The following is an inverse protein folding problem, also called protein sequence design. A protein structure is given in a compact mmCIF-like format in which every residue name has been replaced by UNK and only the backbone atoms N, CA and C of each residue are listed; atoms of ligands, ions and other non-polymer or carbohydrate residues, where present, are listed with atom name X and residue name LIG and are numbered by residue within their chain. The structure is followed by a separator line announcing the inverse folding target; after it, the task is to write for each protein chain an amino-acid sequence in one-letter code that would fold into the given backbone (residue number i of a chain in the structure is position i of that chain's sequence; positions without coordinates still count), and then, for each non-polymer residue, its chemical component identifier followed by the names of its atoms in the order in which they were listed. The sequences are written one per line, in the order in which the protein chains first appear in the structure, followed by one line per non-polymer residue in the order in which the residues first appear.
data_IF_633507868799
#
_entry.id   IF_633507868799
#
_cell.length_a   1.000
_cell.length_b   1.000
_cell.length_c   1.000
_cell.angle_alpha   90.00
_cell.angle_beta   90.00
_cell.angle_gamma   90.00
#
_symmetry.space_group_name_H-M   'P 1'
#
loop_
_entity.id
_entity.type
_entity.pdbx_description
1 polymer ?
#
# COMPACT_ATOMS: atom_id res chain seq x y z
N UNK A 1 -1.21 -25.21 -9.53
CA UNK A 1 -0.70 -25.20 -8.34
C UNK A 1 -0.30 -24.09 -7.64
N UNK A 2 -1.03 -22.97 -6.85
CA UNK A 2 -1.99 -22.98 -6.03
C UNK A 2 -3.04 -22.18 -6.58
N UNK A 3 -4.22 -23.03 -7.01
CA UNK A 3 -5.57 -21.73 -7.45
C UNK A 3 -6.18 -22.21 -6.27
N UNK A 4 -6.72 -21.29 -5.02
CA UNK A 4 -8.20 -21.71 -4.45
C UNK A 4 -7.61 -21.69 -2.92
N UNK A 5 -6.74 -21.26 -2.03
CA UNK A 5 -7.44 -20.74 -0.95
C UNK A 5 -7.66 -19.66 -0.91
N UNK A 6 -9.41 -19.56 -0.78
CA UNK A 6 -9.46 -18.31 -0.94
C UNK A 6 -9.18 -16.83 0.59
N UNK A 7 -8.61 -15.98 0.36
CA UNK A 7 -8.84 -14.52 1.13
C UNK A 7 -7.94 -15.16 2.31
N UNK A 8 -7.26 -16.45 2.11
CA UNK A 8 -6.65 -17.00 3.45
C UNK A 8 -5.47 -15.77 4.22
N UNK A 9 -5.78 -15.76 5.15
CA UNK A 9 -4.62 -14.74 5.83
C UNK A 9 -3.20 -15.85 5.93
N UNK A 10 -3.48 -17.20 5.91
CA UNK A 10 -2.38 -17.56 5.69
C UNK A 10 -1.06 -17.74 5.48
N UNK A 11 -1.08 -16.71 4.30
CA UNK A 11 0.30 -16.03 3.79
C UNK A 11 0.17 -14.78 3.77
N UNK A 12 -0.39 -13.90 4.46
CA UNK A 12 0.09 -12.70 4.96
C UNK A 12 0.92 -12.83 5.78
N UNK A 13 1.93 -11.97 5.70
CA UNK A 13 2.71 -11.29 7.29
C UNK A 13 2.59 -10.21 7.64
N UNK A 14 1.49 -10.16 8.73
CA UNK A 14 1.47 -9.13 9.37
C UNK A 14 2.34 -8.17 9.90
N UNK A 15 2.69 -7.09 9.77
CA UNK A 15 3.69 -6.24 10.36
C UNK A 15 2.75 -5.03 11.19
N UNK A 16 3.10 -4.72 12.85
CA UNK A 16 2.41 -3.95 13.28
C UNK A 16 3.74 -2.86 14.06
N UNK A 17 3.71 -2.02 12.94
CA UNK A 17 4.76 -0.45 13.65
C UNK A 17 3.95 -0.22 14.52
N UNK A 18 4.10 1.05 15.78
CA UNK A 18 4.08 1.87 16.43
C UNK A 18 5.18 3.28 15.92
N UNK A 19 4.20 4.49 15.45
CA UNK A 19 5.04 5.52 15.25
C UNK A 19 5.05 6.59 16.57
N UNK A 20 5.81 7.63 16.26
CA UNK A 20 6.04 8.49 17.27
C UNK A 20 4.80 9.54 17.06
N UNK A 21 4.63 10.60 18.08
CA UNK A 21 3.51 11.48 18.23
C UNK A 21 4.44 12.50 16.60
N UNK A 22 3.38 13.00 15.83
CA UNK A 22 3.80 13.63 14.67
C UNK A 22 3.90 13.22 13.34
N UNK A 23 3.27 11.70 13.23
CA UNK A 23 2.86 10.94 12.27
C UNK A 23 1.73 11.73 11.23
N UNK A 24 2.49 12.45 9.70
CA UNK A 24 1.07 12.68 8.60
C UNK A 24 0.56 11.29 7.95
N UNK A 25 -0.50 11.30 8.16
CA UNK A 25 -1.30 9.90 7.58
C UNK A 25 -0.91 10.18 5.65
N UNK A 26 -0.91 11.18 5.40
CA UNK A 26 -0.75 11.25 3.54
C UNK A 26 0.39 10.94 3.56
N UNK A 27 1.53 12.04 4.19
CA UNK A 27 2.79 11.14 3.81
C UNK A 27 3.47 10.38 4.06
N UNK A 28 2.96 9.44 5.14
CA UNK A 28 2.87 7.81 5.06
C UNK A 28 2.41 7.18 3.96
N UNK A 29 1.46 7.32 3.97
CA UNK A 29 0.34 7.01 2.32
C UNK A 29 1.15 7.18 1.34
N UNK A 30 1.58 8.13 0.87
CA UNK A 30 2.82 8.92 -0.26
C UNK A 30 3.72 7.61 -0.33
N UNK A 31 4.74 7.55 0.94
CA UNK A 31 5.64 7.01 0.84
C UNK A 31 5.48 5.41 0.51
N UNK A 32 4.18 5.01 1.06
CA UNK A 32 4.31 3.29 0.80
C UNK A 32 3.65 3.35 -0.58
N UNK A 33 3.09 4.13 -1.28
CA UNK A 33 2.66 4.49 -2.97
C UNK A 33 3.66 4.31 -3.98
N UNK A 34 4.81 5.09 -3.04
CA UNK A 34 6.45 5.22 -3.83
C UNK A 34 7.00 3.80 -3.93
N UNK A 35 6.28 3.15 -2.53
CA UNK A 35 7.64 1.57 -2.20
C UNK A 35 6.69 0.76 -3.04
N UNK A 36 5.31 0.86 -3.73
CA UNK A 36 4.61 0.00 -4.37
C UNK A 36 4.82 0.30 -6.00
N UNK A 37 4.84 1.34 -6.18
CA UNK A 37 5.33 1.63 -7.31
C UNK A 37 6.65 1.20 -8.04
N UNK A 38 7.64 1.36 -7.28
CA UNK A 38 9.19 1.14 -7.43
C UNK A 38 9.78 -0.47 -7.80
N UNK A 39 8.62 -1.05 -6.85
CA UNK A 39 8.88 -2.50 -6.86
C UNK A 39 7.54 -3.47 -7.97
N UNK A 40 7.94 -4.01 -8.86
CA UNK A 40 7.17 -4.90 -10.05
C UNK A 40 6.28 -5.67 -9.19
N UNK A 41 6.99 -6.75 -8.20
CA UNK A 41 7.09 -8.18 -7.47
C UNK A 41 5.38 -7.33 -7.02
N UNK A 42 5.30 -6.38 -6.45
CA UNK A 42 4.12 -5.69 -5.59
C UNK A 42 2.99 -5.59 -6.59
N UNK A 43 2.81 -4.88 -8.01
CA UNK A 43 1.91 -4.58 -9.02
C UNK A 43 2.01 -6.18 -9.84
N UNK A 44 2.18 -7.15 -9.77
CA UNK A 44 2.35 -8.66 -10.04
C UNK A 44 0.41 -9.41 -9.78
N UNK A 45 -0.20 -9.52 -11.13
CA UNK A 45 -1.06 -9.96 -11.09
C UNK A 45 -0.58 -11.73 -11.42
N UNK A 46 -1.48 -12.66 -10.67
CA UNK A 46 -1.45 -14.09 -11.39
C UNK A 46 -2.99 -14.34 -11.77
N UNK A 47 -2.42 -14.97 -13.05
CA UNK A 47 -4.18 -15.56 -13.35
C UNK A 47 -3.89 -16.64 -14.55
N UNK A 48 -4.91 -17.00 -15.15
CA UNK A 48 -4.58 -17.99 -16.30
C UNK A 48 -5.13 -17.55 -17.69
N UNK A 49 -5.10 -17.93 -18.92
CA UNK A 49 -5.32 -17.28 -19.83
C UNK A 49 -5.35 -18.93 -20.77
N UNK A 50 -6.64 -18.95 -21.55
CA UNK A 50 -6.22 -20.20 -22.12
C UNK A 50 -6.64 -21.65 -21.51
N UNK A 51 -5.89 -21.09 -20.17
CA UNK A 51 -5.62 -23.04 -19.39
C UNK A 51 -3.84 -22.90 -18.97
N UNK A 52 -3.48 -21.96 -19.27
CA UNK A 52 -2.10 -21.48 -19.34
C UNK A 52 -1.78 -20.36 -18.22
N UNK A 53 -1.48 -20.41 -16.94
CA UNK A 53 -0.63 -19.39 -15.63
C UNK A 53 0.19 -18.57 -16.67
N UNK A 54 -0.39 -17.46 -16.56
CA UNK A 54 0.71 -15.81 -16.53
C UNK A 54 0.44 -15.03 -15.49
N UNK A 55 1.34 -14.25 -15.74
CA UNK A 55 1.72 -13.35 -14.67
C UNK A 55 1.88 -11.83 -15.27
N UNK A 56 0.84 -10.63 -14.60
CA UNK A 56 0.85 -9.96 -15.36
C UNK A 56 1.34 -8.64 -14.31
N UNK A 57 2.19 -7.86 -14.83
CA UNK A 57 3.20 -6.40 -13.89
C UNK A 57 2.16 -5.55 -14.45
N UNK A 58 1.52 -5.06 -12.93
CA UNK A 58 0.66 -3.68 -13.67
C UNK A 58 1.60 -2.47 -13.78
N UNK A 59 1.33 -1.52 -15.02
CA UNK A 59 1.80 0.13 -14.92
C UNK A 59 2.11 0.71 -13.29
N UNK A 60 2.94 1.73 -13.39
CA UNK A 60 2.60 2.68 -12.24
C UNK A 60 1.83 3.12 -12.41
N UNK A 61 1.24 3.20 -11.11
CA UNK A 61 -0.10 4.70 -10.06
C UNK A 61 0.66 5.60 -10.38
N UNK A 62 0.34 6.38 -11.22
CA UNK A 62 0.49 8.19 -10.95
C UNK A 62 0.05 8.67 -9.61
N UNK A 63 0.99 8.93 -8.32
CA UNK A 63 0.76 9.09 -7.23
C UNK A 63 1.09 10.79 -7.45
N UNK A 64 -0.14 11.72 -7.20
CA UNK A 64 0.10 12.83 -7.38
C UNK A 64 0.73 13.43 -6.10
N UNK A 65 2.32 13.38 -5.93
CA UNK A 65 2.40 13.86 -4.54
C UNK A 65 2.64 15.22 -4.94
N UNK A 66 1.82 16.16 -4.10
CA UNK A 66 1.67 17.86 -4.52
C UNK A 66 0.77 18.08 -3.67
N UNK A 67 -0.11 17.83 -2.76
CA UNK A 67 -1.14 18.60 -2.21
C UNK A 67 -1.30 18.23 -0.66
N UNK A 68 -0.18 17.35 0.03
CA UNK A 68 -0.48 17.90 1.50
C UNK A 68 -0.35 19.03 2.15
N UNK A 69 -1.40 19.40 2.38
CA UNK A 69 -2.05 20.93 2.94
C UNK A 69 -1.88 20.57 4.28
N UNK A 70 -0.61 21.02 4.87
CA UNK A 70 -0.68 21.12 6.45
C UNK A 70 -1.59 22.27 7.10
N UNK A 71 -2.54 21.49 7.53
CA UNK A 71 -3.58 21.71 8.45
C UNK A 71 -3.19 21.83 9.67
N UNK A 72 -2.53 22.99 10.40
CA UNK A 72 -1.86 23.07 11.90
C UNK A 72 -3.33 22.64 12.41
N UNK A 73 -2.99 22.58 14.00
CA UNK A 73 -3.38 22.35 14.95
C UNK A 73 -5.00 22.80 15.62
N UNK A 74 -5.02 21.64 16.36
CA UNK A 74 -6.28 22.13 17.57
C UNK A 74 -4.96 21.62 18.78
N UNK A 75 -5.83 23.09 19.53
CA UNK A 75 -5.73 23.89 20.86
C UNK A 75 -5.38 22.32 22.09
N UNK A 76 -4.85 22.40 22.50
CA UNK A 76 -4.70 22.31 24.47
C UNK A 76 -5.90 22.90 25.00
N UNK A 77 -6.88 23.18 25.54
CA UNK A 77 -7.40 23.61 26.48
C UNK A 77 -7.69 22.96 28.07
N UNK A 78 -7.46 23.12 28.84
CA UNK A 78 -7.35 22.34 30.00
C UNK A 78 -8.57 23.35 30.73
N UNK A 79 -8.96 22.61 31.71
CA UNK A 79 -10.64 22.83 32.35
C UNK A 79 -10.79 22.14 33.11
#
# INVERSE_FOLDING_TARGET
MNRLEGAGSTYNVPVVVRFGPGLEVGVLESALADVVERHEVLRTVYGESGGEPHQTVLGPRLHRCGQVRSGGRVHRASG
#
